data_IF_395232306066
#
_entry.id   IF_395232306066
#
_cell.length_a   1.000
_cell.length_b   1.000
_cell.length_c   1.000
_cell.angle_alpha   90.00
_cell.angle_beta   90.00
_cell.angle_gamma   90.00
#
_symmetry.space_group_name_H-M   'P 1'
#
loop_
_entity.id
_entity.type
_entity.pdbx_description
1 polymer ?
#
# COMPACT_ATOMS: atom_id res chain seq x y z
N UNK A 1 16.83 -36.66 4.58
CA UNK A 1 17.27 -34.96 4.85
C UNK A 1 17.19 -33.92 4.13
N UNK A 2 15.87 -34.18 3.80
CA UNK A 2 14.95 -32.97 2.98
C UNK A 2 14.54 -31.84 4.08
N UNK A 3 14.22 -32.23 5.50
CA UNK A 3 13.21 -31.85 6.47
C UNK A 3 14.44 -30.55 6.70
N UNK A 4 15.26 -30.24 6.93
CA UNK A 4 16.60 -29.56 7.24
C UNK A 4 17.00 -28.53 6.37
N UNK A 5 16.66 -28.52 4.73
CA UNK A 5 16.95 -27.66 3.70
C UNK A 5 15.40 -26.77 3.72
N UNK A 6 14.56 -27.33 3.93
CA UNK A 6 12.98 -26.97 3.86
C UNK A 6 13.03 -25.44 4.95
N UNK A 7 13.61 -26.50 6.15
CA UNK A 7 13.66 -25.55 7.40
C UNK A 7 14.39 -24.14 7.63
N UNK A 8 15.33 -24.39 6.88
CA UNK A 8 16.62 -23.44 7.06
C UNK A 8 15.90 -21.78 5.53
N UNK A 9 15.53 -22.90 4.73
CA UNK A 9 14.60 -21.88 3.92
C UNK A 9 13.46 -21.13 4.03
N UNK A 10 12.84 -21.40 4.90
CA UNK A 10 11.36 -20.97 5.49
C UNK A 10 12.07 -20.13 6.61
N UNK A 11 12.94 -20.44 7.72
CA UNK A 11 13.14 -19.14 8.49
C UNK A 11 14.14 -17.82 7.83
N UNK A 12 14.51 -18.08 6.41
CA UNK A 12 15.46 -17.20 5.81
C UNK A 12 14.28 -16.26 5.28
N UNK A 13 13.13 -17.29 4.90
CA UNK A 13 12.04 -16.33 4.36
C UNK A 13 11.08 -15.60 5.22
N UNK A 14 11.05 -16.09 6.44
CA UNK A 14 10.53 -15.26 7.66
C UNK A 14 11.28 -14.01 7.71
N UNK A 15 12.86 -14.35 7.64
CA UNK A 15 13.46 -13.33 8.27
C UNK A 15 13.91 -11.85 7.26
N UNK A 16 13.63 -12.92 6.38
CA UNK A 16 13.87 -11.64 5.17
C UNK A 16 12.49 -10.52 5.02
N UNK A 17 11.52 -11.28 5.08
CA UNK A 17 9.74 -10.70 5.22
C UNK A 17 9.68 -9.66 6.20
N UNK A 18 10.34 -10.15 7.73
CA UNK A 18 10.24 -9.19 9.14
C UNK A 18 11.42 -7.86 8.53
N UNK A 19 12.42 -8.17 8.53
CA UNK A 19 13.22 -7.29 7.80
C UNK A 19 12.83 -5.93 6.76
N UNK A 20 12.40 -5.86 5.87
CA UNK A 20 11.87 -5.47 4.97
C UNK A 20 10.56 -4.53 5.76
N UNK A 21 10.00 -5.50 6.54
CA UNK A 21 8.58 -4.70 7.10
C UNK A 21 9.17 -3.95 8.04
N UNK A 22 10.46 -4.13 9.13
CA UNK A 22 11.27 -3.15 9.66
C UNK A 22 11.92 -2.23 8.68
N UNK A 23 12.09 -2.28 7.50
CA UNK A 23 12.75 -1.47 6.85
C UNK A 23 11.89 -0.47 6.52
N UNK A 24 10.71 -0.84 6.04
CA UNK A 24 9.58 -0.05 5.26
C UNK A 24 8.73 0.90 6.60
N UNK A 25 8.95 0.70 8.10
CA UNK A 25 8.52 1.10 9.24
C UNK A 25 9.53 1.80 9.30
N UNK A 26 10.94 2.06 8.92
CA UNK A 26 12.14 3.33 9.42
C UNK A 26 11.53 3.98 8.08
N UNK A 27 11.62 3.51 6.84
CA UNK A 27 11.41 5.04 5.60
C UNK A 27 10.06 5.44 5.67
N UNK A 28 9.22 4.87 6.38
CA UNK A 28 8.27 5.50 6.52
C UNK A 28 8.09 6.59 7.45
N UNK A 29 8.61 6.54 8.67
CA UNK A 29 9.51 7.40 9.97
C UNK A 29 10.18 8.63 9.39
N UNK A 30 10.85 8.25 8.12
CA UNK A 30 11.94 9.01 7.87
C UNK A 30 11.17 10.05 7.10
N UNK A 31 10.31 9.46 6.29
CA UNK A 31 9.52 10.42 5.22
C UNK A 31 8.45 11.19 6.51
N UNK A 32 7.77 11.14 7.71
CA UNK A 32 7.22 11.42 8.34
C UNK A 32 8.30 12.72 8.97
N UNK A 33 9.44 12.69 9.26
CA UNK A 33 10.48 13.77 10.19
C UNK A 33 10.69 14.49 8.64
N UNK A 34 10.59 13.60 7.56
CA UNK A 34 11.06 15.01 5.98
C UNK A 34 9.83 15.92 5.73
N UNK A 35 9.04 14.98 6.28
CA UNK A 35 7.68 16.16 6.18
C UNK A 35 7.27 16.89 7.22
N UNK A 36 7.69 16.76 8.10
CA UNK A 36 7.67 17.70 9.50
C UNK A 36 8.67 18.85 9.44
N UNK A 37 9.69 18.85 8.69
CA UNK A 37 10.61 19.53 8.67
C UNK A 37 10.77 20.40 7.57
N UNK A 38 10.17 20.44 6.46
CA UNK A 38 10.07 21.01 5.39
C UNK A 38 8.85 21.40 5.19
N UNK A 39 7.55 21.02 5.76
CA UNK A 39 6.16 21.48 5.59
C UNK A 39 5.69 22.16 6.84
N UNK A 40 4.70 23.11 6.65
CA UNK A 40 3.89 23.80 7.85
C UNK A 40 3.20 22.00 8.53
N UNK A 41 2.50 22.78 9.52
CA UNK A 41 1.48 21.47 10.34
C UNK A 41 0.27 21.34 9.60
N UNK A 42 0.01 22.40 8.79
CA UNK A 42 -1.73 22.04 8.23
C UNK A 42 -1.05 20.90 6.83
N UNK A 43 -0.32 21.17 6.32
CA UNK A 43 0.25 20.43 5.08
C UNK A 43 0.62 19.15 5.95
N UNK A 44 1.30 18.91 6.60
CA UNK A 44 1.47 17.47 6.90
C UNK A 44 0.54 16.66 7.67
N UNK A 45 -0.12 17.63 8.79
CA UNK A 45 -1.58 16.66 9.01
C UNK A 45 -2.80 16.22 8.11
N UNK A 46 -2.78 17.36 6.85
CA UNK A 46 -3.47 16.93 5.60
C UNK A 46 -3.19 16.00 4.98
N UNK A 47 -1.77 15.49 4.93
CA UNK A 47 -1.05 14.22 4.23
C UNK A 47 -0.61 13.20 4.69
N UNK A 48 -0.63 13.33 6.35
CA UNK A 48 -0.78 12.12 7.48
C UNK A 48 -2.72 11.49 7.18
N UNK A 49 -3.35 12.12 7.24
CA UNK A 49 -5.05 12.25 6.98
C UNK A 49 -5.15 11.60 5.91
N UNK A 50 -4.78 12.19 4.71
CA UNK A 50 -5.22 11.34 3.16
C UNK A 50 -5.00 10.22 3.03
N UNK A 51 -2.82 9.62 3.56
CA UNK A 51 -2.67 9.19 3.33
C UNK A 51 -3.14 7.35 4.32
N UNK A 52 -3.87 8.25 5.16
CA UNK A 52 -4.29 6.78 5.87
C UNK A 52 -5.61 5.91 4.92
N UNK A 53 -6.11 6.47 3.85
CA UNK A 53 -6.83 5.81 3.22
C UNK A 53 -6.41 5.03 2.44
N UNK A 54 -5.38 5.30 1.48
CA UNK A 54 -5.13 3.85 0.67
C UNK A 54 -4.38 2.62 1.51
N UNK A 55 -3.59 3.08 2.63
CA UNK A 55 -3.16 1.93 3.86
C UNK A 55 -4.44 1.20 4.20
N UNK A 56 -5.19 2.08 5.03
CA UNK A 56 -6.53 0.88 5.51
C UNK A 56 -6.65 0.06 4.14
N UNK A 57 -6.94 0.18 2.77
CA UNK A 57 -7.04 -0.59 1.82
C UNK A 57 -6.79 -1.68 1.61
N UNK A 58 -4.76 -1.14 1.26
CA UNK A 58 -4.05 -2.02 1.68
C UNK A 58 -3.47 -3.23 2.67
N UNK A 59 -4.32 -2.49 3.67
CA UNK A 59 -4.24 -3.69 4.67
C UNK A 59 -5.50 -4.75 4.82
N UNK A 60 -6.57 -4.18 4.57
CA UNK A 60 -8.00 -4.55 4.44
C UNK A 60 -7.90 -6.08 3.24
N UNK A 61 -7.16 -5.14 1.93
CA UNK A 61 -7.32 -6.31 1.03
C UNK A 61 -6.00 -7.35 0.83
N UNK A 62 -4.95 -6.63 1.00
CA UNK A 62 -3.48 -7.30 0.73
C UNK A 62 -3.12 -8.03 1.92
N UNK A 63 -3.02 -7.44 2.97
CA UNK A 63 -2.47 -7.94 4.56
C UNK A 63 -3.50 -9.03 4.83
N UNK A 64 -4.84 -8.73 4.95
CA UNK A 64 -5.89 -9.20 5.11
C UNK A 64 -7.05 -10.12 4.14
N UNK A 65 -7.97 -9.71 3.69
CA UNK A 65 -8.94 -10.70 3.03
C UNK A 65 -7.95 -11.90 2.04
N UNK A 66 -7.25 -10.99 1.08
CA UNK A 66 -7.02 -11.76 0.27
C UNK A 66 -6.20 -13.08 0.07
N UNK A 67 -5.31 -12.07 1.28
CA UNK A 67 -4.16 -13.22 1.87
C UNK A 67 -4.42 -14.53 2.31
N UNK A 68 -5.56 -14.21 3.30
CA UNK A 68 -6.47 -15.48 4.13
C UNK A 68 -7.15 -16.33 3.72
N UNK A 69 -7.74 -15.67 2.51
CA UNK A 69 -8.94 -16.80 2.07
C UNK A 69 -8.45 -16.97 0.24
N UNK A 70 -7.65 -15.94 -0.59
CA UNK A 70 -7.99 -16.00 -1.70
C UNK A 70 -6.50 -16.93 -2.22
N UNK A 71 -5.36 -16.77 -1.19
CA UNK A 71 -3.72 -17.57 -1.56
C UNK A 71 -3.95 -18.66 -0.96
N UNK A 72 -4.89 -19.54 0.14
CA UNK A 72 -4.85 -20.98 -0.44
C UNK A 72 -5.84 -21.67 -0.94
N UNK A 73 -6.90 -20.92 -1.86
CA UNK A 73 -7.25 -21.80 -2.41
C UNK A 73 -6.53 -21.52 -3.95
N UNK A 74 -6.03 -20.06 -4.16
CA UNK A 74 -4.89 -20.31 -5.05
C UNK A 74 -3.46 -21.54 -5.56
N UNK A 75 -3.47 -21.44 -4.25
CA UNK A 75 -2.28 -22.56 -3.57
C UNK A 75 -2.84 -24.15 -4.30
N UNK A 76 -3.78 -24.15 -3.75
CA UNK A 76 -4.48 -25.60 -4.01
C UNK A 76 -4.40 -25.72 -5.33
N UNK A 77 -5.16 -24.28 -6.10
CA UNK A 77 -5.59 -24.91 -7.55
C UNK A 77 -4.31 -25.15 -8.77
N UNK A 78 -3.34 -24.48 -7.98
CA UNK A 78 -1.96 -24.85 -9.04
C UNK A 78 -1.56 -25.71 -8.60
N UNK A 79 -1.56 -26.95 -7.07
CA UNK A 79 -1.07 -28.01 -7.53
C UNK A 79 -1.73 -28.98 -7.86
N UNK A 80 -0.78 -29.72 -8.72
CA UNK A 80 -1.11 -30.79 -9.66
C UNK A 80 -1.82 -31.96 -8.70
N UNK A 81 -3.11 -32.90 -8.70
CA UNK A 81 -4.03 -33.58 -8.16
C UNK A 81 -3.42 -34.69 -9.32
N UNK A 82 -3.78 -35.89 -8.20
CA UNK A 82 -2.92 -37.25 -8.85
C UNK A 82 -3.62 -38.02 -10.51
N UNK A 83 -4.82 -36.95 -10.47
CA UNK A 83 -5.21 -37.11 -12.11
C UNK A 83 -5.15 -36.20 -12.57
N UNK A 84 -4.86 -34.90 -12.66
CA UNK A 84 -4.76 -33.50 -13.48
C UNK A 84 -3.55 -33.27 -13.66
N UNK A 85 -3.19 -33.59 -14.91
CA UNK A 85 -1.66 -32.27 -15.54
C UNK A 85 -1.44 -31.11 -14.83
N UNK A 86 -0.29 -30.97 -14.78
CA UNK A 86 0.49 -29.49 -14.11
C UNK A 86 -0.14 -28.89 -14.83
N UNK A 87 0.03 -28.49 -16.25
CA UNK A 87 -0.82 -27.16 -17.05
C UNK A 87 -2.15 -27.26 -16.84
N UNK A 88 -3.38 -28.24 -16.81
CA UNK A 88 -4.66 -28.11 -16.29
C UNK A 88 -4.68 -27.58 -14.78
N UNK A 89 -3.74 -28.18 -13.78
CA UNK A 89 -3.98 -27.10 -12.62
C UNK A 89 -3.42 -25.33 -12.67
N UNK A 90 -2.32 -25.41 -13.60
CA UNK A 90 -1.64 -24.13 -13.64
C UNK A 90 -3.38 -23.37 -14.27
N UNK A 91 -3.70 -24.01 -15.38
CA UNK A 91 -4.74 -22.67 -16.50
C UNK A 91 -6.13 -22.47 -15.29
N UNK A 92 -6.86 -23.50 -14.18
CA UNK A 92 -7.38 -23.55 -12.94
C UNK A 92 -7.19 -22.41 -12.54
N UNK A 93 -5.43 -22.18 -11.82
CA UNK A 93 -5.30 -21.36 -11.21
C UNK A 93 -5.35 -19.94 -11.47
N UNK A 94 -5.24 -19.93 -13.43
CA UNK A 94 -5.18 -18.98 -13.99
C UNK A 94 -6.52 -18.29 -13.84
N UNK A 95 -7.04 -18.78 -14.25
CA UNK A 95 -9.19 -18.49 -14.45
C UNK A 95 -8.93 -17.65 -13.06
N UNK A 96 -9.21 -18.67 -12.08
CA UNK A 96 -9.64 -17.78 -10.67
C UNK A 96 -9.39 -16.89 -10.68
N UNK A 97 -7.74 -16.34 -10.45
CA UNK A 97 -6.51 -15.53 -10.36
C UNK A 97 -7.37 -14.30 -11.52
N UNK A 98 -7.35 -14.17 -13.07
CA UNK A 98 -8.48 -13.53 -13.73
C UNK A 98 -9.48 -13.04 -12.94
N UNK A 99 -10.55 -13.99 -12.56
CA UNK A 99 -12.31 -13.67 -11.96
C UNK A 99 -11.27 -12.75 -10.65
N UNK A 100 -10.53 -13.28 -9.97
CA UNK A 100 -10.51 -12.25 -8.47
C UNK A 100 -10.26 -10.97 -9.01
N UNK A 101 -9.22 -10.89 -10.62
CA UNK A 101 -8.35 -9.79 -10.54
C UNK A 101 -9.44 -8.57 -11.64
N UNK A 102 -10.28 -9.05 -11.86
CA UNK A 102 -11.51 -8.45 -13.07
C UNK A 102 -12.20 -8.16 -11.60
N UNK A 103 -12.62 -8.95 -11.05
CA UNK A 103 -13.23 -8.52 -9.38
C UNK A 103 -12.83 -7.26 -8.76
N UNK A 104 -11.70 -7.32 -8.56
CA UNK A 104 -10.64 -6.11 -8.13
C UNK A 104 -10.83 -4.89 -8.63
N UNK A 105 -10.28 -5.09 -9.96
CA UNK A 105 -10.39 -4.30 -10.88
C UNK A 105 -11.79 -3.23 -10.96
N UNK A 106 -12.87 -4.00 -11.32
CA UNK A 106 -14.32 -3.47 -11.19
C UNK A 106 -14.65 -2.53 -9.69
N UNK A 107 -14.47 -3.16 -8.70
CA UNK A 107 -14.61 -2.92 -7.27
C UNK A 107 -14.38 -1.62 -7.06
N UNK A 108 -12.49 -1.75 -7.02
CA UNK A 108 -11.80 -0.54 -6.44
C UNK A 108 -11.59 -0.22 -7.26
N UNK A 109 -11.73 0.14 -9.33
CA UNK A 109 -11.95 1.49 -9.95
C UNK A 109 -12.86 1.98 -9.32
N UNK A 110 -14.56 1.19 -9.27
CA UNK A 110 -15.48 2.15 -9.02
C UNK A 110 -15.19 3.06 -8.03
N UNK A 111 -14.81 2.07 -6.42
CA UNK A 111 -14.54 2.61 -5.44
C UNK A 111 -13.62 3.93 -5.63
N UNK A 112 -12.46 3.86 -6.72
CA UNK A 112 -11.41 4.59 -6.73
C UNK A 112 -12.25 6.07 -7.50
N UNK A 113 -13.13 6.23 -8.09
CA UNK A 113 -13.81 6.96 -9.04
C UNK A 113 -14.86 8.00 -7.91
N UNK A 114 -15.57 6.42 -7.49
CA UNK A 114 -16.76 7.28 -6.23
C UNK A 114 -15.92 8.23 -5.14
N UNK A 115 -14.88 7.82 -4.43
CA UNK A 115 -14.42 8.22 -3.23
C UNK A 115 -13.62 9.62 -3.91
N UNK A 116 -13.43 9.68 -5.23
CA UNK A 116 -12.56 11.12 -5.90
C UNK A 116 -13.55 12.15 -6.40
N UNK A 117 -14.62 11.69 -6.99
CA UNK A 117 -16.65 12.47 -6.97
C UNK A 117 -16.53 13.15 -5.52
N UNK A 118 -17.13 11.98 -4.50
CA UNK A 118 -17.21 12.82 -3.03
C UNK A 118 -16.56 12.30 -2.06
N UNK A 119 -15.19 12.97 -2.75
CA UNK A 119 -14.46 13.18 -1.78
C UNK A 119 -14.64 14.34 -0.51
N UNK A 120 -15.48 15.46 -0.92
CA UNK A 120 -15.34 16.37 -0.32
C UNK A 120 -16.08 16.25 1.13
N UNK A 121 -17.43 15.27 0.61
CA UNK A 121 -18.56 14.48 1.82
C UNK A 121 -17.40 13.42 2.98
N UNK A 122 -16.92 12.69 2.41
CA UNK A 122 -15.96 11.87 2.85
C UNK A 122 -15.06 12.34 3.61
N UNK A 123 -14.50 13.42 3.54
CA UNK A 123 -13.48 14.29 4.00
C UNK A 123 -14.56 15.01 5.49
N UNK A 124 -15.40 15.54 4.90
CA UNK A 124 -15.91 16.25 5.49
C UNK A 124 -17.15 15.47 7.11
N UNK A 125 -17.22 14.36 6.94
CA UNK A 125 -17.42 13.02 7.64
C UNK A 125 -16.14 12.65 8.37
N UNK A 126 -15.26 12.53 8.14
CA UNK A 126 -14.03 11.56 8.35
C UNK A 126 -13.22 12.47 9.63
N UNK A 127 -12.73 13.77 8.82
CA UNK A 127 -12.18 14.77 9.81
C UNK A 127 -13.08 16.17 10.00
N UNK A 128 -14.27 16.11 9.65
CA UNK A 128 -14.52 17.77 9.35
C UNK A 128 -15.29 18.29 10.64
N UNK A 129 -14.63 17.52 12.19
CA UNK A 129 -15.40 18.35 13.38
C UNK A 129 -14.47 19.47 13.59
N UNK A 130 -14.51 20.51 14.24
CA UNK A 130 -14.39 21.50 14.65
C UNK A 130 -12.77 22.11 15.39
N UNK A 131 -12.21 21.00 15.71
CA UNK A 131 -10.60 20.70 15.72
C UNK A 131 -10.01 21.01 14.09
N UNK A 132 -10.16 20.23 13.47
CA UNK A 132 -9.83 20.64 12.14
C UNK A 132 -10.36 21.44 11.10
N UNK A 133 -11.11 21.42 11.37
CA UNK A 133 -12.00 23.10 10.62
C UNK A 133 -12.03 24.33 10.43
N UNK A 134 -11.33 24.68 11.85
CA UNK A 134 -10.67 25.46 12.65
C UNK A 134 -9.39 26.46 11.90
N UNK A 135 -8.80 25.57 11.12
CA UNK A 135 -7.64 26.23 10.31
C UNK A 135 -8.00 26.29 9.11
N UNK A 136 -7.67 27.32 8.26
CA UNK A 136 -8.45 27.88 7.07
C UNK A 136 -7.67 27.35 6.15
N UNK A 137 -8.54 26.27 5.34
CA UNK A 137 -7.57 25.89 4.09
C UNK A 137 -7.07 24.28 4.17
N UNK A 138 -7.12 23.97 5.61
CA UNK A 138 -6.98 22.79 6.05
C UNK A 138 -7.96 21.66 5.36
N UNK A 139 -8.84 21.70 5.56
CA UNK A 139 -9.77 20.86 5.26
C UNK A 139 -9.40 20.89 3.08
N UNK A 140 -9.52 21.86 2.65
CA UNK A 140 -9.57 21.58 1.27
C UNK A 140 -8.13 20.98 0.51
N UNK A 141 -6.99 21.28 0.91
CA UNK A 141 -5.84 20.79 1.10
C UNK A 141 -5.97 19.25 1.17
N UNK A 142 -6.49 18.64 2.89
CA UNK A 142 -6.86 17.35 2.92
C UNK A 142 -7.80 16.32 1.79
N UNK A 143 -8.32 17.52 1.29
CA UNK A 143 -9.72 16.78 0.76
C UNK A 143 -8.93 16.77 -0.67
N UNK A 144 -7.92 17.19 -1.60
CA UNK A 144 -7.09 17.30 -2.74
C UNK A 144 -6.25 16.30 -2.58
N UNK A 145 -5.41 16.50 -1.60
CA UNK A 145 -4.55 15.21 -0.97
C UNK A 145 -5.34 13.47 -1.11
N UNK A 146 -6.42 13.57 -0.37
CA UNK A 146 -7.09 12.36 -0.01
C UNK A 146 -7.16 12.29 -1.91
N UNK A 147 -8.24 12.84 -2.80
CA UNK A 147 -8.32 12.20 -3.91
C UNK A 147 -7.10 11.44 -4.90
N UNK A 148 -5.95 12.22 -4.68
CA UNK A 148 -4.35 11.91 -5.35
C UNK A 148 -4.43 10.43 -4.54
N UNK A 149 -4.95 10.54 -3.29
CA UNK A 149 -4.38 9.45 -2.56
C UNK A 149 -5.57 8.07 -2.84
N UNK A 150 -6.75 8.15 -3.11
CA UNK A 150 -7.88 7.57 -3.74
C UNK A 150 -7.49 7.31 -5.22
N UNK A 151 -6.64 7.81 -5.97
CA UNK A 151 -6.33 6.70 -7.36
C UNK A 151 -5.31 6.19 -6.98
N UNK A 152 -4.25 6.42 -6.32
CA UNK A 152 -3.10 5.23 -5.79
C UNK A 152 -3.31 4.64 -4.80
N UNK A 153 -4.74 4.43 -4.30
CA UNK A 153 -5.08 3.26 -3.44
C UNK A 153 -5.71 2.11 -4.55
N UNK A 154 -6.21 2.49 -5.71
CA UNK A 154 -6.19 1.58 -6.82
C UNK A 154 -5.27 0.69 -7.32
N UNK A 155 -4.53 1.48 -7.91
CA UNK A 155 -3.11 1.09 -7.91
C UNK A 155 -2.49 -0.10 -6.93
N UNK A 156 -2.27 0.78 -5.99
CA UNK A 156 -2.10 -0.28 -4.35
C UNK A 156 -2.93 -1.84 -4.01
N UNK A 157 -3.90 -1.65 -4.28
CA UNK A 157 -4.62 -2.77 -3.84
C UNK A 157 -4.15 -3.91 -5.54
N UNK A 158 -4.01 -3.80 -6.29
CA UNK A 158 -3.44 -4.37 -7.56
C UNK A 158 -2.30 -4.54 -7.28
N UNK A 159 -1.39 -4.02 -6.78
CA UNK A 159 -0.17 -4.14 -6.30
C UNK A 159 -0.15 -5.30 -5.38
N UNK A 160 -0.74 -5.55 -4.65
CA UNK A 160 -0.91 -6.36 -3.23
C UNK A 160 -1.63 -7.45 -3.88
N UNK A 161 -2.33 -7.42 -4.72
CA UNK A 161 -2.91 -8.89 -5.15
C UNK A 161 -2.01 -9.30 -6.11
N UNK A 162 -1.15 -9.09 -6.59
CA UNK A 162 0.11 -9.77 -7.30
C UNK A 162 0.76 -10.32 -6.52
N UNK A 163 1.26 -9.52 -5.20
CA UNK A 163 2.42 -10.10 -4.47
C UNK A 163 1.66 -10.82 -3.90
N UNK A 164 0.94 -11.37 -3.69
CA UNK A 164 0.22 -12.51 -3.06
C UNK A 164 0.04 -13.45 -3.90
N UNK A 165 0.16 -13.65 -5.06
CA UNK A 165 0.14 -14.55 -5.80
C UNK A 165 1.95 -15.09 -6.06
N UNK A 166 2.72 -13.63 -6.21
CA UNK A 166 4.11 -13.89 -6.59
C UNK A 166 4.65 -14.40 -5.15
N UNK A 167 4.29 -14.08 -3.86
CA UNK A 167 4.26 -15.21 -2.66
C UNK A 167 3.77 -16.50 -2.55
N UNK A 168 3.13 -17.20 -3.05
CA UNK A 168 2.74 -18.31 -3.61
C UNK A 168 4.01 -19.14 -4.36
N UNK A 169 4.60 -18.28 -5.43
CA UNK A 169 5.65 -18.92 -6.02
C UNK A 169 7.09 -18.72 -5.51
N UNK A 170 6.79 -18.57 -4.03
CA UNK A 170 8.09 -17.98 -3.41
C UNK A 170 9.13 -17.10 -4.34
N UNK A 171 8.43 -16.32 -4.75
CA UNK A 171 9.23 -15.50 -6.02
C UNK A 171 8.67 -13.57 -5.40
N UNK A 172 9.21 -13.59 -3.85
CA UNK A 172 8.81 -12.05 -3.02
C UNK A 172 9.99 -10.86 -3.26
N UNK A 173 11.03 -11.45 -3.42
CA UNK A 173 11.97 -10.41 -3.28
C UNK A 173 11.94 -8.76 -3.76
N UNK A 174 11.42 -8.74 -4.91
CA UNK A 174 11.28 -7.93 -6.09
C UNK A 174 10.05 -7.03 -5.62
N UNK A 175 9.01 -7.72 -5.18
CA UNK A 175 7.40 -7.01 -4.61
C UNK A 175 7.63 -6.35 -3.14
N UNK A 176 8.53 -7.13 -2.67
CA UNK A 176 8.81 -6.33 -1.10
C UNK A 176 9.22 -5.34 -1.06
N UNK A 177 9.52 -4.55 -1.97
CA UNK A 177 10.43 -3.18 -1.61
C UNK A 177 9.82 -2.38 -2.21
N UNK A 178 8.61 -2.21 -2.98
CA UNK A 178 7.18 -1.44 -3.77
C UNK A 178 6.78 -0.32 -2.55
N UNK A 179 6.52 -0.61 -1.59
CA UNK A 179 6.17 0.61 -0.46
C UNK A 179 7.23 1.32 -0.13
N UNK A 180 8.19 0.82 0.17
CA UNK A 180 10.16 1.20 0.56
C UNK A 180 10.13 2.02 -0.93
N UNK A 181 9.91 1.91 -1.76
CA UNK A 181 10.09 2.61 -3.29
C UNK A 181 8.84 3.68 -3.05
N UNK A 182 7.87 3.72 -2.60
CA UNK A 182 7.02 4.99 -2.77
C UNK A 182 7.45 5.76 -0.93
N UNK A 183 8.16 5.79 -0.19
CA UNK A 183 8.53 6.28 0.90
C UNK A 183 9.93 7.06 -0.04
N UNK A 184 10.78 6.05 -0.28
CA UNK A 184 12.42 6.33 -1.42
C UNK A 184 12.21 8.11 -2.22
N UNK A 185 10.52 7.61 -3.38
CA UNK A 185 10.22 8.75 -3.99
C UNK A 185 9.65 9.74 -3.57
N UNK A 186 9.33 9.77 -2.40
CA UNK A 186 8.62 10.72 -1.55
C UNK A 186 9.53 11.54 -1.08
N UNK A 187 11.00 11.12 -0.12
CA UNK A 187 11.92 11.74 0.38
C UNK A 187 12.56 12.22 -0.66
N UNK A 188 13.09 11.60 -1.78
CA UNK A 188 14.03 11.98 -3.26
C UNK A 188 13.22 13.31 -3.41
N UNK A 189 11.87 13.33 -3.56
CA UNK A 189 11.17 14.51 -4.15
C UNK A 189 10.72 15.82 -3.33
N UNK A 190 10.82 15.41 -1.45
CA UNK A 190 10.88 16.57 -1.07
C UNK A 190 12.25 17.19 -0.87
N UNK A 191 13.04 16.12 -0.53
CA UNK A 191 14.54 17.02 -0.74
C UNK A 191 15.15 17.70 -2.12
N UNK A 192 14.84 17.29 -2.83
CA UNK A 192 14.69 18.21 -4.28
C UNK A 192 13.75 19.52 -4.25
N UNK A 193 12.89 19.08 -3.95
CA UNK A 193 12.12 20.53 -3.40
C UNK A 193 13.01 21.11 -2.66
N UNK A 194 13.32 21.23 -1.48
CA UNK A 194 13.98 21.52 -0.60
C UNK A 194 15.10 22.72 -1.09
N UNK A 195 15.56 21.63 -2.08
CA UNK A 195 17.65 22.39 -2.40
C UNK A 195 16.96 22.76 -3.59
N UNK A 196 16.70 23.23 -4.20
CA UNK A 196 15.55 24.00 -5.17
C UNK A 196 14.86 25.34 -4.72
N UNK A 197 13.55 25.10 -3.85
CA UNK A 197 13.10 26.29 -3.20
C UNK A 197 13.58 27.01 -2.16
N UNK A 198 14.58 27.88 -2.35
CA UNK A 198 15.25 28.65 -0.85
C UNK A 198 13.81 29.18 0.22
N UNK A 199 13.35 27.93 1.37
CA UNK A 199 13.21 28.11 2.30
C UNK A 199 13.82 27.25 3.53
N UNK A 200 14.23 28.40 4.58
CA UNK A 200 14.90 27.81 5.68
C UNK A 200 13.86 26.61 6.11
N UNK A 201 14.10 25.34 6.54
CA UNK A 201 13.24 24.62 6.70
C UNK A 201 12.85 24.83 8.07
N UNK A 202 11.45 24.74 8.24
CA UNK A 202 10.81 25.61 9.46
C UNK A 202 11.29 24.63 10.89
N UNK A 203 12.70 24.71 11.46
CA UNK A 203 13.30 24.46 12.40
C UNK A 203 12.87 25.77 13.33
N UNK A 204 12.08 24.75 14.52
CA UNK A 204 12.11 25.71 15.19
C UNK A 204 10.67 27.32 15.27
N UNK A 205 9.55 26.67 15.81
CA UNK A 205 9.05 27.28 16.67
C UNK A 205 8.01 26.23 17.52
N UNK A 206 8.23 25.60 18.75
CA UNK A 206 7.22 25.70 19.77
C UNK A 206 7.57 26.17 21.01
#
# INVERSE_FOLDING_TARGET
MEKHGEKRSVIRSAASMSLGTILSRILGLVRDIVLAAYFSKTVTDAFVVAFRLPNMFRRLLGEGSLSVSFLPIYIERKTPKANVSPEAALSEAKDLSNGIFTLLVLVTGVLSLAGIIWMDELMNLLVGGHGFKSVEGKLSITVWMARIMFAYMFLVTLYAFYMAIANSWQKFFIFFFCPDLFNLVFIFFVLIHALTFVRPPVIFFV
#
